data_IF_005863589066
#
_entry.id   IF_005863589066
#
_cell.length_a   1.000
_cell.length_b   1.000
_cell.length_c   1.000
_cell.angle_alpha   90.00
_cell.angle_beta   90.00
_cell.angle_gamma   90.00
#
_symmetry.space_group_name_H-M   'P 1'
#
loop_
_entity.id
_entity.type
_entity.pdbx_description
1 polymer ?
#
# COMPACT_ATOMS: atom_id res chain seq x y z
N UNK A 1 6.61 -8.60 -4.32
CA UNK A 1 5.85 -8.61 -5.64
C UNK A 1 4.69 -9.41 -5.08
N UNK A 2 3.16 -8.59 -5.46
CA UNK A 2 2.16 -9.04 -5.22
C UNK A 2 1.18 -10.32 -5.78
N UNK A 3 1.75 -9.78 -7.18
CA UNK A 3 1.83 -10.62 -8.58
C UNK A 3 2.02 -12.49 -8.42
N UNK A 4 3.34 -12.44 -8.12
CA UNK A 4 3.71 -13.55 -7.41
C UNK A 4 3.28 -14.37 -6.70
N UNK A 5 3.00 -13.87 -5.20
CA UNK A 5 2.34 -14.30 -4.28
C UNK A 5 0.95 -14.91 -4.39
N UNK A 6 -0.10 -14.05 -5.28
CA UNK A 6 -0.86 -14.51 -5.71
C UNK A 6 -1.35 -15.14 -6.72
N UNK A 7 0.15 -15.68 -7.43
CA UNK A 7 -0.33 -16.41 -9.02
C UNK A 7 -1.28 -15.91 -9.87
N UNK A 8 -1.02 -14.19 -9.73
CA UNK A 8 -2.17 -13.50 -10.31
C UNK A 8 -2.13 -12.00 -11.02
N UNK A 9 -1.97 -11.51 -11.88
CA UNK A 9 -1.59 -9.98 -12.33
C UNK A 9 -2.15 -9.06 -12.12
N UNK A 10 -1.55 -8.69 -10.75
CA UNK A 10 -1.59 -7.19 -10.15
C UNK A 10 -1.12 -6.23 -10.87
N UNK A 11 -1.54 -5.48 -11.39
CA UNK A 11 -1.08 -3.65 -11.78
C UNK A 11 -1.47 -2.49 -11.13
N UNK A 12 -0.52 -1.60 -10.55
CA UNK A 12 -0.30 -0.43 -10.02
C UNK A 12 -0.49 0.36 -11.23
N UNK A 13 -2.48 0.73 -11.00
CA UNK A 13 -2.45 1.41 -12.01
C UNK A 13 -2.01 3.22 -11.16
N UNK A 14 -1.55 4.02 -12.03
CA UNK A 14 -1.16 5.13 -11.35
C UNK A 14 -1.84 6.09 -11.72
N UNK A 15 -3.19 6.28 -11.11
CA UNK A 15 -4.02 7.44 -11.53
C UNK A 15 -3.56 8.44 -10.94
N UNK A 16 -3.77 10.03 -11.97
CA UNK A 16 -3.94 11.13 -11.07
C UNK A 16 -4.81 11.62 -9.48
N UNK A 17 -4.44 12.31 -8.90
CA UNK A 17 -4.65 12.87 -7.81
C UNK A 17 -6.58 12.95 -8.00
N UNK A 18 -7.14 13.64 -9.30
CA UNK A 18 -8.23 13.53 -9.12
C UNK A 18 -9.29 12.45 -9.47
N UNK A 19 -8.39 11.98 -10.30
CA UNK A 19 -8.88 10.21 -10.31
C UNK A 19 -8.87 9.35 -9.38
N UNK A 20 -8.09 9.71 -7.95
CA UNK A 20 -7.66 8.87 -7.00
C UNK A 20 -9.16 9.14 -5.85
N UNK A 21 -9.21 11.05 -5.89
CA UNK A 21 -10.09 11.34 -4.73
C UNK A 21 -11.67 11.05 -5.46
N UNK A 22 -11.93 10.91 -6.70
CA UNK A 22 -12.94 10.86 -7.39
C UNK A 22 -13.44 8.94 -6.87
N UNK A 23 -12.77 8.09 -7.13
CA UNK A 23 -12.50 6.93 -7.11
C UNK A 23 -12.86 6.94 -5.54
N UNK A 24 -11.68 7.68 -4.36
CA UNK A 24 -12.03 6.86 -3.41
C UNK A 24 -13.01 7.48 -2.72
N UNK A 25 -14.19 8.73 -2.81
CA UNK A 25 -15.50 9.38 -2.90
C UNK A 25 -16.18 8.63 -3.50
N UNK A 26 -16.11 7.64 -4.36
CA UNK A 26 -17.76 7.34 -5.10
C UNK A 26 -17.16 5.67 -5.18
N UNK A 27 -16.29 5.16 -5.39
CA UNK A 27 -16.50 3.57 -5.06
C UNK A 27 -16.20 3.25 -3.88
N UNK A 28 -15.05 3.75 -2.93
CA UNK A 28 -14.77 3.07 -1.97
C UNK A 28 -15.49 4.01 -0.47
N UNK A 29 -16.79 4.96 -0.94
CA UNK A 29 -17.53 5.38 0.43
C UNK A 29 -16.74 6.18 1.33
N UNK A 30 -15.30 6.73 1.00
CA UNK A 30 -14.33 7.14 2.05
C UNK A 30 -15.17 8.39 2.42
N UNK A 31 -14.87 8.86 3.63
CA UNK A 31 -15.33 9.87 4.37
C UNK A 31 -14.19 11.02 3.81
N UNK A 32 -14.89 12.24 3.21
CA UNK A 32 -14.28 13.26 2.44
C UNK A 32 -12.74 13.49 2.78
N UNK A 33 -12.59 13.57 4.11
CA UNK A 33 -11.46 14.04 5.44
C UNK A 33 -10.14 12.40 5.19
N UNK A 34 -10.70 11.53 5.18
CA UNK A 34 -9.84 10.36 5.02
C UNK A 34 -9.24 10.41 3.76
N UNK A 35 -10.22 10.55 2.79
CA UNK A 35 -9.35 10.89 1.03
C UNK A 35 -8.32 12.00 1.06
N UNK A 36 -8.62 13.11 1.76
CA UNK A 36 -7.70 14.16 1.65
C UNK A 36 -6.77 13.79 2.04
N UNK A 37 -6.58 13.01 3.72
CA UNK A 37 -5.33 12.51 4.13
C UNK A 37 -4.44 11.54 3.78
N UNK A 38 -5.25 10.71 2.58
CA UNK A 38 -4.73 9.51 1.80
C UNK A 38 -3.97 10.46 0.88
N UNK A 39 -4.89 11.19 0.33
CA UNK A 39 -3.73 11.67 -1.09
C UNK A 39 -2.75 12.51 -0.64
N UNK A 40 -2.83 13.06 0.62
CA UNK A 40 -1.70 14.07 0.89
C UNK A 40 -0.55 13.06 1.18
N UNK A 41 -0.47 11.88 2.16
CA UNK A 41 0.02 10.59 1.97
C UNK A 41 0.78 10.45 0.71
N UNK A 42 -0.06 9.54 -0.42
CA UNK A 42 0.67 9.35 -0.95
C UNK A 42 1.39 10.32 -2.31
N UNK A 43 1.04 11.57 -2.23
CA UNK A 43 1.64 12.49 -2.63
C UNK A 43 2.94 12.78 -2.46
N UNK A 44 3.35 12.12 -0.76
CA UNK A 44 4.28 13.45 -0.24
C UNK A 44 5.14 11.97 -0.19
N UNK A 45 5.09 10.49 -0.47
CA UNK A 45 5.17 9.30 -1.26
C UNK A 45 5.75 9.52 -2.66
N UNK A 46 5.12 10.09 -3.51
CA UNK A 46 5.76 10.18 -4.84
C UNK A 46 6.63 11.35 -5.22
N UNK A 47 6.77 12.45 -4.64
CA UNK A 47 7.69 13.42 -3.78
C UNK A 47 8.73 12.67 -3.81
N UNK A 48 9.00 11.58 -3.29
CA UNK A 48 10.22 10.81 -2.87
C UNK A 48 10.91 11.23 -1.39
N UNK A 49 9.94 11.84 -0.15
CA UNK A 49 9.89 12.46 1.21
C UNK A 49 10.05 11.18 1.82
N UNK A 50 9.18 10.20 1.63
CA UNK A 50 9.45 8.49 2.04
C UNK A 50 10.33 7.61 1.75
N UNK A 51 11.19 8.17 0.65
CA UNK A 51 12.50 6.92 0.37
C UNK A 51 13.22 6.80 1.47
N UNK A 52 13.33 7.45 3.20
CA UNK A 52 14.28 7.56 3.31
C UNK A 52 14.23 6.23 4.07
N UNK A 53 15.54 4.71 3.98
CA UNK A 53 16.14 4.04 4.64
C UNK A 53 16.68 4.30 6.17
N UNK A 54 16.47 3.60 7.24
CA UNK A 54 16.73 3.34 8.67
C UNK A 54 16.86 1.86 8.91
N UNK A 55 17.95 1.96 9.93
CA UNK A 55 18.48 0.55 10.37
C UNK A 55 17.50 0.23 11.82
N UNK A 56 16.30 1.34 12.39
CA UNK A 56 16.11 1.60 13.47
C UNK A 56 15.36 0.51 14.21
N UNK A 57 14.79 -0.11 12.89
CA UNK A 57 14.17 -1.49 13.44
C UNK A 57 15.24 -2.55 13.93
N UNK A 58 16.22 -3.09 13.09
CA UNK A 58 17.44 -3.79 13.83
C UNK A 58 17.77 -3.03 15.19
N UNK A 59 17.71 -1.72 14.90
CA UNK A 59 18.78 -1.53 16.44
C UNK A 59 17.84 -1.54 17.28
N UNK A 60 16.95 -1.40 17.29
CA UNK A 60 16.07 -1.53 18.19
C UNK A 60 15.61 -2.99 19.27
N UNK A 61 15.03 -4.27 17.77
CA UNK A 61 14.57 -5.22 18.01
C UNK A 61 15.71 -6.28 17.94
N UNK A 62 17.18 -6.18 17.55
CA UNK A 62 17.77 -6.80 17.35
C UNK A 62 18.04 -7.74 15.69
N UNK A 63 16.75 -7.95 15.43
CA UNK A 63 16.68 -8.76 14.17
C UNK A 63 15.83 -7.37 12.96
N UNK A 64 16.09 -7.81 11.68
CA UNK A 64 16.30 -7.11 10.36
C UNK A 64 14.77 -6.96 10.45
N UNK A 65 14.09 -5.91 9.53
CA UNK A 65 12.63 -5.81 9.49
C UNK A 65 12.13 -6.57 8.58
N UNK A 66 10.90 -6.86 8.70
CA UNK A 66 10.69 -7.87 7.80
C UNK A 66 10.17 -7.59 6.43
N UNK A 67 10.37 -8.26 5.33
CA UNK A 67 10.25 -7.74 4.11
C UNK A 67 9.09 -7.81 3.89
N UNK A 68 8.37 -6.94 2.82
CA UNK A 68 7.54 -6.61 2.14
C UNK A 68 6.94 -8.50 1.22
N UNK A 69 7.59 -9.04 0.80
CA UNK A 69 7.52 -10.36 0.23
C UNK A 69 6.71 -11.44 1.85
N UNK A 70 7.82 -11.72 2.93
CA UNK A 70 7.37 -12.23 3.83
C UNK A 70 5.68 -11.96 4.57
N UNK A 71 5.33 -10.30 4.88
CA UNK A 71 4.61 -9.77 5.08
C UNK A 71 3.27 -10.72 4.12
N UNK A 72 3.49 -10.21 2.29
CA UNK A 72 2.37 -10.64 1.17
C UNK A 72 2.16 -11.92 1.66
N UNK A 73 3.25 -13.05 1.88
CA UNK A 73 3.11 -14.57 2.22
C UNK A 73 2.32 -14.93 3.10
N UNK A 74 2.15 -14.11 4.24
CA UNK A 74 1.69 -14.41 5.52
C UNK A 74 0.19 -14.16 5.69
N UNK A 75 0.32 -12.81 4.74
CA UNK A 75 -1.51 -12.15 4.74
C UNK A 75 -2.00 -12.73 2.93
N UNK A 76 -1.22 -14.02 2.48
CA UNK A 76 -1.94 -14.38 1.18
C UNK A 76 -3.31 -15.12 1.34
N UNK A 77 -3.49 -15.33 2.29
CA UNK A 77 -5.19 -15.99 2.80
C UNK A 77 -6.21 -15.18 2.55
N UNK A 78 -5.92 -13.88 2.78
CA UNK A 78 -6.54 -12.87 3.29
C UNK A 78 -7.11 -12.03 1.62
N UNK A 79 -6.31 -12.43 1.25
CA UNK A 79 -6.12 -11.81 -0.51
C UNK A 79 -6.75 -13.42 -1.46
N UNK A 80 -6.57 -14.54 -1.43
CA UNK A 80 -6.77 -15.40 -2.31
C UNK A 80 -8.34 -16.04 -2.33
N UNK A 81 -9.39 -15.38 -0.95
CA UNK A 81 -10.50 -15.06 -1.53
C UNK A 81 -11.06 -14.29 -2.27
N UNK A 82 -11.31 -15.13 -3.36
CA UNK A 82 -12.30 -13.96 -4.16
C UNK A 82 -13.21 -12.73 -3.27
N UNK A 83 -13.23 -11.69 -3.20
CA UNK A 83 -14.55 -11.26 -2.96
C UNK A 83 -15.98 -11.76 -3.29
N UNK A 84 -16.67 -12.32 -2.49
CA UNK A 84 -18.02 -12.54 -3.11
C UNK A 84 -18.66 -11.22 -3.32
#
# INVERSE_FOLDING_TARGET
>A
MLSTVLDRRVRYARPGLPRYLRHATRTLRMPPGMAAVTAAIHTTARLGLADGLSDDVQRVLGEPPASFAEFARREQPLWSRRGG
#
